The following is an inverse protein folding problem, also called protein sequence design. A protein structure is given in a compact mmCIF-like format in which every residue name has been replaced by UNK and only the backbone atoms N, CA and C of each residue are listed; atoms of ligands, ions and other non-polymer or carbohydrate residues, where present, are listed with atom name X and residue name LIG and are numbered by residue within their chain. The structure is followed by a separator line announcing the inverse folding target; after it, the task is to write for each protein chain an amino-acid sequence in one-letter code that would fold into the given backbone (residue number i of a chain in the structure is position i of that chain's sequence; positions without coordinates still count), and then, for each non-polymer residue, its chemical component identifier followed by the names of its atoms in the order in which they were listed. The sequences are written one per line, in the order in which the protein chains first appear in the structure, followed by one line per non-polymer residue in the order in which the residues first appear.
data_IF_001385711134
#
_entry.id   IF_001385711134
#
_cell.length_a   1.000
_cell.length_b   1.000
_cell.length_c   1.000
_cell.angle_alpha   90.00
_cell.angle_beta   90.00
_cell.angle_gamma   90.00
#
_symmetry.space_group_name_H-M   'P 1'
#
loop_
_entity.id
_entity.type
_entity.pdbx_description
1 polymer ?
#
# COMPACT_ATOMS: atom_id res chain seq x y z
N UNK A 1 22.97 6.06 -4.66
CA UNK A 1 22.86 6.13 -3.15
C UNK A 1 21.26 5.73 -3.70
N UNK A 2 20.73 6.65 -4.50
CA UNK A 2 18.87 6.71 -4.55
C UNK A 2 18.90 5.87 -4.84
N UNK A 3 19.17 4.59 -5.77
CA UNK A 3 18.98 3.00 -6.46
C UNK A 3 19.21 2.42 -5.11
N UNK A 4 19.91 2.51 -3.95
CA UNK A 4 20.15 1.27 -2.89
C UNK A 4 19.14 2.23 -2.01
N UNK A 5 18.75 3.25 -1.49
CA UNK A 5 18.27 3.59 -0.78
C UNK A 5 16.74 3.34 -1.33
N UNK A 6 16.14 2.88 -2.57
CA UNK A 6 15.16 2.73 -2.88
C UNK A 6 14.57 1.32 -2.72
N UNK A 7 16.04 0.31 -2.60
CA UNK A 7 15.58 -0.94 -2.70
C UNK A 7 16.04 -1.42 -0.83
N UNK A 8 16.76 -0.82 -0.24
CA UNK A 8 17.17 -1.42 1.59
C UNK A 8 15.66 -1.42 1.76
N UNK A 9 14.84 0.31 1.34
CA UNK A 9 14.11 1.05 2.21
C UNK A 9 12.72 0.51 1.83
N UNK A 10 12.40 0.31 0.70
CA UNK A 10 11.17 0.38 -0.10
C UNK A 10 10.98 -0.76 -0.74
N UNK A 11 11.96 -1.47 -1.72
CA UNK A 11 11.87 -3.09 -2.34
C UNK A 11 11.86 -4.17 -1.28
N UNK A 12 12.02 -4.02 0.33
CA UNK A 12 12.45 -4.64 0.62
C UNK A 12 11.11 -5.91 1.33
N UNK A 13 11.21 -6.71 0.66
CA UNK A 13 10.30 -7.79 1.00
C UNK A 13 9.72 -8.12 2.49
N UNK A 14 11.26 -7.52 3.55
CA UNK A 14 10.88 -8.08 4.88
C UNK A 14 10.25 -7.23 5.33
N UNK A 15 10.18 -5.99 5.68
CA UNK A 15 9.22 -4.61 5.79
C UNK A 15 7.92 -5.20 5.51
N UNK A 16 7.71 -5.15 4.19
CA UNK A 16 6.17 -5.87 3.54
C UNK A 16 5.86 -6.89 4.52
N UNK A 17 6.41 -8.04 4.77
CA UNK A 17 6.03 -9.24 5.36
C UNK A 17 5.73 -8.70 7.22
N UNK A 18 6.37 -7.95 7.79
CA UNK A 18 6.48 -7.66 9.23
C UNK A 18 5.38 -6.20 9.13
N UNK A 19 4.60 -5.66 7.89
CA UNK A 19 3.78 -4.70 7.72
C UNK A 19 2.53 -5.38 8.00
N UNK A 20 2.87 -6.50 6.94
CA UNK A 20 1.72 -7.89 6.73
C UNK A 20 1.47 -8.29 8.32
N UNK A 21 1.81 -8.75 8.87
CA UNK A 21 2.36 -9.59 10.48
C UNK A 21 1.30 -8.75 11.01
N UNK A 22 2.17 -7.06 11.30
CA UNK A 22 1.28 -6.48 12.40
C UNK A 22 -0.14 -5.69 12.03
N UNK A 23 -0.47 -5.77 10.37
CA UNK A 23 -1.87 -4.99 10.31
C UNK A 23 -2.54 -6.39 10.93
N UNK A 24 -2.44 -7.53 10.60
CA UNK A 24 -3.03 -8.44 11.46
C UNK A 24 -3.46 -8.67 12.57
N UNK A 25 -2.86 -8.23 13.57
CA UNK A 25 -2.88 -7.83 14.95
C UNK A 25 -3.36 -6.39 15.09
N UNK A 26 -4.10 -5.86 14.53
CA UNK A 26 -4.69 -4.94 15.01
C UNK A 26 -6.12 -4.61 14.51
N UNK A 27 -6.58 -4.57 16.10
CA UNK A 27 -7.95 -4.33 16.43
C UNK A 27 -8.91 -4.40 15.08
N UNK A 28 -9.68 -5.15 14.68
CA UNK A 28 -10.80 -4.47 13.47
C UNK A 28 -10.80 -4.50 12.36
N UNK A 29 -9.05 -5.10 11.88
CA UNK A 29 -8.47 -5.41 10.93
C UNK A 29 -9.15 -6.65 9.93
N UNK A 30 -9.34 -7.95 10.80
CA UNK A 30 -9.42 -8.86 10.06
C UNK A 30 -11.56 -8.90 9.71
N UNK A 31 -12.17 -8.13 10.50
CA UNK A 31 -13.27 -7.54 10.21
C UNK A 31 -13.67 -6.65 8.66
N UNK A 32 -12.13 -5.57 8.62
CA UNK A 32 -12.42 -4.97 7.59
C UNK A 32 -12.22 -5.35 6.31
N UNK A 33 -10.77 -6.31 6.25
CA UNK A 33 -10.76 -6.86 5.16
C UNK A 33 -11.40 -7.69 4.66
N UNK A 34 -12.56 -8.45 5.43
CA UNK A 34 -13.48 -9.24 5.04
C UNK A 34 -14.62 -8.26 4.61
N UNK A 35 -14.99 -7.62 4.94
CA UNK A 35 -15.85 -6.14 4.50
C UNK A 35 -15.83 -6.39 3.32
N UNK A 36 -14.55 -5.34 3.22
CA UNK A 36 -13.83 -5.41 1.68
C UNK A 36 -13.88 -6.31 0.71
N UNK A 37 -13.29 -6.81 0.92
CA UNK A 37 -13.11 -8.83 0.55
C UNK A 37 -14.96 -9.17 -0.31
N UNK A 38 -15.59 -8.72 0.67
CA UNK A 38 -16.99 -9.38 -0.18
C UNK A 38 -17.54 -8.15 -0.96
N UNK A 39 -17.46 -6.97 -0.42
CA UNK A 39 -18.25 -5.63 -1.19
C UNK A 39 -17.17 -5.75 -2.70
N UNK A 40 -16.17 -5.92 -2.75
CA UNK A 40 -15.12 -5.94 -4.01
C UNK A 40 -15.64 -7.24 -4.94
N UNK A 41 -15.76 -7.79 -4.39
CA UNK A 41 -16.49 -9.16 -5.05
C UNK A 41 -18.00 -8.84 -5.45
N UNK A 42 -19.31 -8.37 -4.97
CA UNK A 42 -20.25 -7.31 -5.60
C UNK A 42 -19.95 -6.36 -6.71
N UNK A 43 -18.96 -5.23 -6.64
CA UNK A 43 -18.50 -4.38 -7.82
C UNK A 43 -18.19 -5.04 -8.67
N UNK A 44 -16.98 -5.72 -8.52
CA UNK A 44 -16.67 -6.68 -9.62
C UNK A 44 -17.57 -6.94 -10.75
N UNK A 45 -18.55 -7.86 -10.08
CA UNK A 45 -19.92 -8.71 -10.38
C UNK A 45 -20.70 -7.55 -11.49
N UNK A 46 -20.69 -6.30 -10.91
CA UNK A 46 -21.87 -4.75 -11.26
C UNK A 46 -20.66 -4.27 -12.22
N UNK A 47 -19.72 -4.12 -12.06
CA UNK A 47 -18.85 -3.14 -13.29
C UNK A 47 -18.01 -4.35 -14.41
N UNK A 48 -18.06 -5.44 -13.92
CA UNK A 48 -17.38 -6.45 -14.71
C UNK A 48 -15.70 -6.36 -14.70
N UNK A 49 -15.68 -7.92 -14.51
CA UNK A 49 -13.82 -7.67 -14.66
C UNK A 49 -13.04 -7.11 -15.02
N UNK A 50 -13.12 -6.41 -16.46
CA UNK A 50 -12.54 -5.58 -16.61
C UNK A 50 -12.06 -4.32 -16.53
N UNK A 51 -13.58 -3.71 -16.06
CA UNK A 51 -13.46 -2.42 -15.29
C UNK A 51 -12.72 -2.02 -14.16
N UNK A 52 -13.33 -3.23 -13.55
CA UNK A 52 -13.47 -3.86 -11.79
C UNK A 52 -11.55 -3.64 -11.84
N UNK A 53 -10.92 -4.53 -12.51
CA UNK A 53 -9.35 -4.55 -12.57
C UNK A 53 -8.74 -3.50 -12.89
N UNK A 54 -8.76 -2.63 -13.69
CA UNK A 54 -8.31 -1.27 -14.44
C UNK A 54 -8.28 -0.42 -13.17
N UNK A 55 -9.83 -0.18 -12.16
CA UNK A 55 -9.98 -0.03 -11.28
C UNK A 55 -8.87 0.06 -9.89
N UNK A 56 -9.16 -1.25 -9.81
CA UNK A 56 -8.53 -1.90 -8.70
C UNK A 56 -6.73 -1.44 -9.01
N UNK A 57 -5.59 -1.97 -9.78
CA UNK A 57 -5.07 -1.49 -10.43
C UNK A 57 -4.46 0.31 -10.13
N UNK A 58 -5.06 1.07 -10.31
CA UNK A 58 -5.32 2.09 -10.31
C UNK A 58 -5.27 2.57 -8.52
N UNK A 59 -6.37 2.21 -8.10
CA UNK A 59 -6.59 2.34 -6.32
C UNK A 59 -5.07 1.90 -5.89
N UNK A 60 -4.59 0.74 -5.84
CA UNK A 60 -3.65 -0.09 -5.17
C UNK A 60 -2.72 0.90 -5.58
N UNK A 61 -2.26 1.38 -6.65
CA UNK A 61 -0.95 2.00 -7.41
C UNK A 61 -1.09 4.03 -6.44
N UNK A 62 -2.32 4.55 -6.37
CA UNK A 62 -2.50 5.37 -5.22
C UNK A 62 -2.41 5.31 -3.85
N UNK A 63 -2.54 4.29 -3.50
CA UNK A 63 -2.63 3.77 -1.87
C UNK A 63 -1.41 3.85 -1.93
N UNK A 64 -0.43 2.50 -2.61
CA UNK A 64 0.93 2.95 -2.45
C UNK A 64 1.63 4.22 -2.00
N UNK A 65 1.14 5.37 -2.16
CA UNK A 65 1.89 6.82 -2.43
C UNK A 65 1.61 7.31 -1.31
N UNK A 66 0.31 7.09 -0.49
CA UNK A 66 -0.46 7.12 1.09
C UNK A 66 0.63 6.58 2.18
N UNK A 67 0.72 4.96 1.81
CA UNK A 67 1.73 4.29 2.40
C UNK A 67 3.16 4.59 3.06
N UNK A 68 3.92 5.19 1.60
CA UNK A 68 5.06 5.73 1.43
C UNK A 68 5.05 7.04 2.64
N UNK A 69 4.27 7.54 1.93
CA UNK A 69 4.00 9.14 3.08
C UNK A 69 4.25 8.66 4.25
N UNK A 70 3.08 8.04 4.80
CA UNK A 70 3.07 7.63 6.19
C UNK A 70 4.61 6.69 6.38
N UNK A 71 5.51 5.86 5.47
CA UNK A 71 6.48 5.35 6.32
C UNK A 71 7.68 6.19 6.43
N UNK A 72 7.74 7.18 5.17
CA UNK A 72 8.45 8.50 5.24
C UNK A 72 8.43 9.04 6.17
N UNK A 73 7.47 9.64 6.88
CA UNK A 73 7.37 10.38 8.05
C UNK A 73 7.27 9.36 9.70
N UNK A 74 7.38 8.19 9.38
CA UNK A 74 7.69 7.73 10.95
C UNK A 74 9.26 7.12 10.71
N UNK A 75 9.94 7.26 9.85
CA UNK A 75 11.39 7.24 9.58
C UNK A 75 11.77 8.68 9.65
N UNK A 76 10.89 10.03 10.10
CA UNK A 76 11.46 11.26 10.18
C UNK A 76 12.60 12.40 8.87
N UNK A 77 11.97 11.69 7.87
CA UNK A 77 12.54 11.83 6.78
C UNK A 77 11.70 13.10 5.97
N UNK A 78 12.45 14.47 5.82
CA UNK A 78 11.85 15.65 5.32
C UNK A 78 11.16 15.32 4.29
N UNK A 79 10.35 16.15 3.79
CA UNK A 79 10.08 16.57 2.12
C UNK A 79 10.40 16.01 0.96
N UNK A 80 11.71 16.91 1.13
CA UNK A 80 13.00 17.31 0.35
C UNK A 80 13.70 15.78 -0.01
N UNK A 81 13.71 15.22 1.19
CA UNK A 81 14.45 13.73 1.19
C UNK A 81 13.49 13.06 0.49
N UNK A 82 12.13 12.65 1.01
CA UNK A 82 11.28 12.17 -0.11
C UNK A 82 11.21 12.45 -1.19
N UNK A 83 10.87 13.45 -1.91
CA UNK A 83 11.36 14.20 -3.35
C UNK A 83 12.55 13.41 -3.88
N UNK A 84 13.52 13.81 -3.70
CA UNK A 84 14.59 13.36 -3.48
C UNK A 84 14.91 12.16 -4.11
N UNK A 85 13.76 11.23 -3.73
CA UNK A 85 13.99 9.54 -3.84
C UNK A 85 13.53 9.19 -4.79
N UNK A 86 12.39 10.28 -5.40
CA UNK A 86 11.63 10.34 -6.84
C UNK A 86 10.40 9.94 -5.98
N UNK A 87 9.55 10.19 -5.13
CA UNK A 87 8.18 9.71 -4.30
C UNK A 87 7.43 10.70 -4.69
#
# INVERSE_FOLDING_TARGET
MQELLTELLWKNVEIDEAADRLRKTLPGFSEAEQAYSDLAKQVRAAAGPELYNRYFTQLMRYSEYEVQSYYSLGLGLRGEMVQALGL
#
